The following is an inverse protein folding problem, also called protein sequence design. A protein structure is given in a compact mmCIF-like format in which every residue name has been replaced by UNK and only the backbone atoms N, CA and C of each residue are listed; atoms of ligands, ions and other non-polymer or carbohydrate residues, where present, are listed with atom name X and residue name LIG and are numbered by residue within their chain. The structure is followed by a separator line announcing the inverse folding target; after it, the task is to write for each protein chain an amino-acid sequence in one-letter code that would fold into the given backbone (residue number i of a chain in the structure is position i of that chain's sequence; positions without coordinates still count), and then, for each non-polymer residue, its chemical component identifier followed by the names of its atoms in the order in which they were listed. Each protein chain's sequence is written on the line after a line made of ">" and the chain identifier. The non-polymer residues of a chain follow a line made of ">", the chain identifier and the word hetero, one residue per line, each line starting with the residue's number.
data_IF_343276378384
#
_entry.id   IF_343276378384
#
_cell.length_a   1.000
_cell.length_b   1.000
_cell.length_c   1.000
_cell.angle_alpha   90.00
_cell.angle_beta   90.00
_cell.angle_gamma   90.00
#
_symmetry.space_group_name_H-M   'P 1'
#
loop_
_entity.id
_entity.type
_entity.pdbx_description
1 polymer ?
#
# COMPACT_ATOMS: atom_id res chain seq x y z
N UNK A 1 6.81 24.37 75.71
CA UNK A 1 6.17 25.07 74.43
C UNK A 1 5.70 23.26 73.57
N UNK A 2 5.22 23.10 72.41
CA UNK A 2 4.16 23.63 72.05
C UNK A 2 3.45 22.25 71.19
N UNK A 3 1.89 22.41 70.94
CA UNK A 3 1.13 21.36 70.62
C UNK A 3 0.48 21.91 69.39
N UNK A 4 0.78 20.94 67.99
CA UNK A 4 0.05 20.81 66.70
C UNK A 4 -0.36 19.64 66.21
N UNK A 5 -1.44 18.77 66.16
CA UNK A 5 -1.66 17.78 65.58
C UNK A 5 -2.62 18.32 64.46
N UNK A 6 -1.78 17.95 63.50
CA UNK A 6 -3.39 18.75 62.15
C UNK A 6 -3.31 16.98 61.62
N UNK A 7 -5.33 17.16 61.71
CA UNK A 7 -6.46 16.18 61.11
C UNK A 7 -6.26 16.33 59.82
N UNK A 8 -5.91 15.10 59.06
CA UNK A 8 -6.31 14.88 57.14
C UNK A 8 -8.03 14.69 57.47
N UNK A 9 -8.57 15.76 57.10
CA UNK A 9 -10.26 16.23 56.36
C UNK A 9 -10.37 15.32 55.65
N UNK A 10 -11.19 13.92 55.82
CA UNK A 10 -11.67 13.44 54.58
C UNK A 10 -13.06 13.91 54.19
N UNK A 11 -13.33 14.88 53.29
CA UNK A 11 -14.41 15.30 52.83
C UNK A 11 -14.30 15.16 51.14
N UNK A 12 -15.32 14.09 50.69
CA UNK A 12 -15.92 13.82 49.35
C UNK A 12 -15.47 12.61 48.52
N UNK A 13 -16.70 11.81 48.75
CA UNK A 13 -16.83 10.95 48.05
C UNK A 13 -16.47 10.85 46.37
N UNK A 14 -15.42 10.07 45.61
CA UNK A 14 -15.96 10.55 44.01
C UNK A 14 -16.78 10.18 43.61
N UNK A 15 -18.04 10.81 42.77
CA UNK A 15 -18.94 10.90 42.31
C UNK A 15 -18.86 9.17 41.38
N UNK A 16 -19.59 8.23 41.89
CA UNK A 16 -19.93 6.94 40.94
C UNK A 16 -20.17 7.18 39.62
N UNK A 17 -20.67 8.58 39.23
CA UNK A 17 -21.61 8.58 37.72
C UNK A 17 -20.42 8.75 37.18
N UNK A 18 -19.55 9.71 37.21
CA UNK A 18 -18.39 10.05 36.27
C UNK A 18 -17.42 8.92 35.41
N UNK A 19 -17.40 7.94 36.47
CA UNK A 19 -16.54 6.86 35.73
C UNK A 19 -17.39 5.31 34.78
N UNK A 20 -18.53 5.99 35.10
CA UNK A 20 -19.15 4.70 34.30
C UNK A 20 -19.78 5.64 32.59
N UNK A 21 -19.87 6.80 32.87
CA UNK A 21 -20.30 7.55 31.84
C UNK A 21 -19.46 8.04 30.80
N UNK A 22 -18.25 7.56 30.79
CA UNK A 22 -16.61 7.47 30.73
C UNK A 22 -16.24 6.39 30.01
N UNK A 23 -17.07 5.07 30.39
CA UNK A 23 -16.57 3.94 30.51
C UNK A 23 -17.27 3.38 28.74
N UNK A 24 -18.91 3.85 29.48
CA UNK A 24 -19.70 3.93 28.12
C UNK A 24 -19.83 4.86 26.51
N UNK A 25 -18.81 6.34 26.85
CA UNK A 25 -18.80 6.45 25.76
C UNK A 25 -17.37 6.15 25.24
N UNK A 26 -16.14 5.67 25.75
CA UNK A 26 -15.74 4.38 25.02
C UNK A 26 -15.91 3.41 24.30
N UNK A 27 -16.90 2.69 25.38
CA UNK A 27 -17.13 1.47 24.47
C UNK A 27 -18.47 1.97 23.16
N UNK A 28 -19.00 3.08 23.67
CA UNK A 28 -19.74 3.80 22.19
C UNK A 28 -18.42 4.18 20.57
N UNK A 29 -17.67 4.60 21.40
CA UNK A 29 -16.36 4.84 20.13
C UNK A 29 -15.58 3.57 19.24
N UNK A 30 -15.41 2.72 20.42
CA UNK A 30 -14.99 1.05 19.75
C UNK A 30 -16.34 0.26 19.18
N UNK A 31 -17.39 0.59 19.21
CA UNK A 31 -18.80 0.01 18.59
C UNK A 31 -19.29 1.07 17.17
N UNK A 32 -18.26 2.31 16.91
CA UNK A 32 -18.53 2.82 16.09
C UNK A 32 -17.49 2.59 15.25
N UNK A 33 -16.30 1.80 15.77
CA UNK A 33 -15.49 1.04 14.27
C UNK A 33 -16.24 0.66 13.00
N UNK A 34 -16.46 1.53 11.99
CA UNK A 34 -16.91 1.22 10.89
C UNK A 34 -17.06 -0.70 10.81
N UNK A 35 -18.36 -1.09 10.65
CA UNK A 35 -18.82 -2.27 10.08
C UNK A 35 -18.92 -1.20 8.57
N UNK A 36 -17.50 -1.35 7.56
CA UNK A 36 -17.95 -1.05 6.61
C UNK A 36 -18.19 -2.64 6.04
N UNK A 37 -19.38 -2.93 5.64
CA UNK A 37 -19.70 -4.14 5.01
C UNK A 37 -18.78 -3.92 3.37
N UNK A 38 -17.84 -4.33 3.55
CA UNK A 38 -16.54 -4.80 2.56
C UNK A 38 -18.02 -4.56 0.81
N UNK A 39 -17.78 -3.71 -0.06
CA UNK A 39 -18.60 -4.18 -1.29
C UNK A 39 -18.28 -5.47 -1.87
N UNK A 40 -18.77 -6.52 -2.12
CA UNK A 40 -18.59 -7.24 -2.68
C UNK A 40 -17.80 -7.52 -3.96
N UNK A 41 -16.94 -7.66 -4.49
CA UNK A 41 -16.36 -7.44 -6.13
C UNK A 41 -16.92 -7.56 -6.79
N UNK A 42 -17.62 -6.98 -7.78
CA UNK A 42 -18.41 -7.03 -9.23
C UNK A 42 -17.60 -8.09 -10.27
N UNK A 43 -18.27 -9.45 -9.79
CA UNK A 43 -17.43 -9.80 -11.19
C UNK A 43 -17.79 -10.04 -12.20
N UNK A 44 -16.86 -10.49 -13.55
CA UNK A 44 -16.74 -10.25 -15.00
C UNK A 44 -17.08 -11.80 -15.36
N UNK A 45 -17.33 -12.34 -14.22
CA UNK A 45 -17.36 -14.26 -14.97
C UNK A 45 -17.69 -14.11 -16.53
N UNK A 46 -18.96 -13.89 -17.04
CA UNK A 46 -19.38 -13.72 -18.08
C UNK A 46 -18.67 -13.46 -19.24
N UNK A 47 -17.53 -12.88 -19.01
CA UNK A 47 -16.31 -12.50 -20.15
C UNK A 47 -15.40 -13.16 -20.79
N UNK A 48 -15.20 -14.32 -19.51
CA UNK A 48 -14.31 -15.76 -19.89
C UNK A 48 -14.28 -16.92 -19.77
N UNK A 49 -14.08 -17.53 -20.30
CA UNK A 49 -14.41 -19.01 -20.00
C UNK A 49 -13.40 -19.57 -19.11
N UNK A 50 -14.20 -19.78 -17.47
CA UNK A 50 -13.43 -20.04 -16.34
C UNK A 50 -13.41 -21.51 -15.91
N UNK A 51 -12.89 -22.07 -15.52
CA UNK A 51 -12.75 -23.28 -14.80
C UNK A 51 -13.77 -23.12 -13.72
N UNK A 52 -14.42 -24.34 -13.24
CA UNK A 52 -15.38 -24.32 -11.89
C UNK A 52 -14.57 -23.69 -11.08
N UNK A 53 -14.94 -23.07 -10.17
CA UNK A 53 -14.85 -22.01 -8.83
C UNK A 53 -13.87 -20.98 -8.62
N UNK A 54 -13.39 -20.78 -10.33
CA UNK A 54 -12.87 -19.54 -10.54
C UNK A 54 -13.95 -18.04 -10.87
N UNK A 55 -13.03 -17.49 -10.53
CA UNK A 55 -13.75 -15.94 -10.60
C UNK A 55 -13.18 -14.87 -10.78
N UNK A 56 -13.25 -13.58 -11.85
CA UNK A 56 -12.91 -12.97 -12.21
C UNK A 56 -12.87 -11.70 -11.78
N UNK A 57 -12.36 -10.24 -11.13
CA UNK A 57 -13.17 -9.08 -10.91
C UNK A 57 -11.89 -8.20 -11.60
N UNK A 58 -12.58 -6.90 -11.97
CA UNK A 58 -11.23 -5.84 -12.06
C UNK A 58 -11.01 -5.27 -10.71
N UNK A 59 -9.40 -5.18 -10.70
CA UNK A 59 -9.19 -4.67 -9.38
C UNK A 59 -8.68 -3.24 -9.06
N UNK A 60 -8.76 -2.45 -10.48
CA UNK A 60 -7.83 -1.23 -10.71
C UNK A 60 -8.27 -0.78 -11.96
N UNK A 61 -8.81 0.41 -11.99
CA UNK A 61 -8.99 1.07 -13.35
C UNK A 61 -7.88 1.50 -14.05
N UNK A 62 -7.83 1.58 -15.65
CA UNK A 62 -6.57 2.23 -16.05
C UNK A 62 -6.26 3.81 -15.79
N UNK A 63 -6.83 4.20 -14.93
CA UNK A 63 -6.49 5.71 -14.52
C UNK A 63 -5.66 5.60 -13.13
N UNK A 64 -5.64 4.13 -12.87
CA UNK A 64 -4.68 3.86 -11.71
C UNK A 64 -3.33 3.13 -12.53
N UNK A 65 -3.40 2.44 -12.87
CA UNK A 65 -2.23 1.48 -13.47
C UNK A 65 -1.43 1.99 -14.45
N UNK A 66 -2.25 2.97 -15.27
CA UNK A 66 -1.28 3.33 -16.71
C UNK A 66 -1.16 2.40 -17.67
N UNK A 67 -0.22 2.31 -18.41
CA UNK A 67 0.32 1.21 -19.26
C UNK A 67 0.96 0.28 -18.39
N UNK A 68 0.14 -1.26 -18.44
CA UNK A 68 0.81 -2.30 -17.89
C UNK A 68 1.92 -3.28 -18.73
N UNK A 69 3.01 -3.18 -18.29
CA UNK A 69 4.71 -3.74 -18.60
C UNK A 69 4.58 -4.98 -17.76
N UNK A 70 4.65 -4.48 -16.25
CA UNK A 70 4.87 -5.37 -15.74
C UNK A 70 4.14 -5.44 -14.73
N UNK A 71 3.76 -6.22 -13.60
CA UNK A 71 3.03 -6.45 -12.17
C UNK A 71 3.78 -7.39 -11.49
N UNK A 72 4.05 -6.68 -9.99
CA UNK A 72 4.54 -7.61 -8.82
C UNK A 72 3.97 -6.67 -7.08
N UNK A 73 3.91 -7.81 -6.69
CA UNK A 73 3.61 -7.83 -5.26
C UNK A 73 4.99 -7.68 -4.32
N UNK A 74 4.81 -6.84 -3.69
CA UNK A 74 6.41 -6.25 -2.94
C UNK A 74 6.35 -7.24 -1.58
N UNK A 75 7.47 -7.22 -0.69
CA UNK A 75 7.12 -7.98 0.66
C UNK A 75 5.80 -7.38 1.51
N UNK A 76 5.53 -6.62 1.50
CA UNK A 76 4.08 -5.90 2.16
C UNK A 76 2.96 -6.62 1.64
N UNK A 77 2.64 -7.28 0.21
CA UNK A 77 1.84 -7.01 -0.49
C UNK A 77 0.92 -6.12 -1.42
N UNK A 78 1.99 -5.77 -1.30
CA UNK A 78 1.66 -4.30 -1.97
C UNK A 78 1.43 -4.17 -3.58
N UNK A 79 0.60 -4.12 -4.47
CA UNK A 79 1.07 -4.03 -5.81
C UNK A 79 1.73 -3.00 -6.72
N UNK A 80 2.63 -3.29 -6.97
CA UNK A 80 3.52 -2.28 -8.35
C UNK A 80 3.31 -2.76 -9.58
N UNK A 81 2.94 -1.78 -10.41
CA UNK A 81 2.92 -1.86 -11.88
C UNK A 81 3.58 -0.73 -12.54
N UNK A 82 4.52 -1.70 -13.38
CA UNK A 82 5.26 -1.12 -14.19
C UNK A 82 4.56 -0.37 -15.62
N UNK A 83 4.88 0.89 -15.63
CA UNK A 83 4.01 2.30 -16.42
C UNK A 83 5.22 2.55 -17.32
N UNK A 84 4.95 2.75 -18.58
CA UNK A 84 5.52 3.54 -19.84
C UNK A 84 7.01 4.16 -19.22
N UNK A 85 7.41 4.64 -18.35
CA UNK A 85 8.36 5.35 -18.33
C UNK A 85 8.91 5.15 -16.37
N UNK A 86 7.90 4.35 -15.73
CA UNK A 86 7.95 5.02 -14.17
C UNK A 86 7.52 3.35 -13.51
N UNK A 87 7.40 3.51 -12.63
CA UNK A 87 6.85 2.30 -11.47
C UNK A 87 5.93 3.23 -10.46
N UNK A 88 4.76 2.45 -10.42
CA UNK A 88 3.80 2.79 -9.79
C UNK A 88 3.39 1.73 -8.43
N UNK A 89 3.15 2.47 -7.52
CA UNK A 89 2.47 1.70 -6.53
C UNK A 89 0.76 2.28 -6.03
N UNK A 90 0.23 1.07 -6.42
CA UNK A 90 -1.26 1.13 -6.62
C UNK A 90 -1.78 1.60 -4.78
N UNK A 91 -2.85 2.42 -4.39
CA UNK A 91 -2.89 2.60 -3.56
C UNK A 91 -4.86 2.30 -3.38
N UNK A 92 -5.15 1.50 -2.55
CA UNK A 92 -6.58 0.93 -2.08
C UNK A 92 -6.84 1.98 -0.74
N UNK A 93 -7.78 3.17 -0.92
CA UNK A 93 -7.93 3.74 -0.01
C UNK A 93 -8.84 3.80 1.06
N UNK A 94 -9.85 2.83 0.34
CA UNK A 94 -10.93 2.73 1.73
C UNK A 94 -10.91 0.75 1.70
N UNK A 95 -9.83 0.37 1.53
CA UNK A 95 -9.44 -1.43 1.90
C UNK A 95 -10.77 -2.01 1.89
N UNK A 96 -10.76 -1.70 0.29
CA UNK A 96 -12.01 -2.89 -0.29
C UNK A 96 -11.47 -3.79 -0.80
N UNK A 97 -10.37 -3.90 -1.38
CA UNK A 97 -9.61 -4.61 -1.86
C UNK A 97 -9.45 -4.24 -3.65
N UNK A 98 -9.97 -3.09 -4.18
CA UNK A 98 -9.94 -1.98 -5.38
C UNK A 98 -9.07 -1.35 -5.02
N UNK A 99 -8.41 -0.91 -6.30
CA UNK A 99 -7.30 0.12 -6.05
C UNK A 99 -8.01 1.38 -7.07
N UNK A 100 -8.26 2.30 -6.63
CA UNK A 100 -8.56 3.34 -6.78
C UNK A 100 -7.49 4.74 -7.28
N UNK A 101 -6.59 4.58 -6.70
CA UNK A 101 -5.09 5.31 -7.03
C UNK A 101 -3.99 4.50 -6.94
N UNK A 102 -2.78 5.80 -6.97
CA UNK A 102 -1.18 5.01 -7.07
C UNK A 102 -0.67 6.64 -6.58
N UNK A 103 0.74 5.90 -6.21
CA UNK A 103 1.79 7.04 -6.24
C UNK A 103 3.15 6.11 -7.64
N UNK A 104 3.69 7.66 -8.03
CA UNK A 104 4.32 6.89 -8.81
C UNK A 104 6.07 7.17 -7.82
N UNK A 105 6.39 5.82 -7.73
CA UNK A 105 7.95 5.21 -6.98
C UNK A 105 8.97 5.79 -7.30
N UNK A 106 9.08 5.51 -8.67
CA UNK A 106 10.61 5.32 -9.47
C UNK A 106 9.96 5.89 -10.98
N UNK A 107 10.77 6.74 -11.56
CA UNK A 107 11.22 7.24 -12.80
C UNK A 107 12.68 7.10 -13.17
N UNK A 108 13.23 7.32 -14.30
CA UNK A 108 14.12 7.19 -15.35
C UNK A 108 14.19 6.16 -15.60
N UNK A 109 13.58 5.38 -16.22
CA UNK A 109 13.63 3.90 -16.77
C UNK A 109 13.98 3.77 -17.95
N UNK A 110 14.27 4.99 -18.63
CA UNK A 110 14.60 5.50 -20.19
C UNK A 110 13.12 5.04 -21.23
N UNK A 111 13.25 5.19 -22.73
CA UNK A 111 12.77 5.15 -23.45
C UNK A 111 11.03 3.76 -23.21
N UNK A 112 11.10 3.18 -22.31
CA UNK A 112 10.62 1.73 -22.18
C UNK A 112 10.37 1.51 -21.26
N UNK A 113 8.93 0.97 -20.86
CA UNK A 113 8.59 0.77 -19.79
C UNK A 113 9.24 -0.60 -18.85
N UNK A 114 9.00 -0.62 -17.55
CA UNK A 114 9.66 -1.50 -17.19
C UNK A 114 9.50 -3.06 -17.53
N UNK A 115 10.46 -3.76 -17.89
CA UNK A 115 9.70 -5.30 -18.46
C UNK A 115 9.82 -6.64 -17.20
N UNK A 116 10.41 -5.82 -16.12
CA UNK A 116 10.82 -7.06 -14.65
C UNK A 116 11.08 -5.88 -13.65
N UNK A 117 10.19 -6.06 -12.54
CA UNK A 117 10.33 -5.96 -11.52
C UNK A 117 10.66 -6.57 -10.66
N UNK A 118 11.81 -6.07 -9.35
CA UNK A 118 12.00 -6.87 -8.06
C UNK A 118 11.82 -6.17 -6.89
N UNK A 119 11.04 -6.24 -5.67
CA UNK A 119 11.59 -5.57 -4.65
C UNK A 119 12.37 -6.70 -3.31
N UNK A 120 13.07 -6.33 -3.45
CA UNK A 120 14.01 -7.24 -2.51
C UNK A 120 14.52 -6.32 -1.32
N UNK A 121 14.41 -6.08 -0.27
CA UNK A 121 14.73 -4.97 0.97
C UNK A 121 14.60 -4.14 0.79
N UNK A 122 15.34 -2.84 1.10
CA UNK A 122 15.33 -1.48 0.75
C UNK A 122 15.41 -1.15 -0.59
N UNK A 123 15.92 -2.31 -1.92
CA UNK A 123 15.80 -1.93 -3.10
C UNK A 123 14.81 -2.46 -4.14
N UNK A 124 14.74 -1.31 -4.85
CA UNK A 124 13.96 -1.71 -6.33
C UNK A 124 14.69 -1.71 -7.63
N UNK A 125 15.04 -3.24 -8.17
CA UNK A 125 15.15 -3.63 -9.43
C UNK A 125 13.98 -3.72 -10.64
N UNK A 126 14.84 -3.18 -11.31
CA UNK A 126 13.66 -2.60 -12.55
C UNK A 126 14.43 -2.61 -13.96
N UNK A 127 13.37 -3.27 -14.81
CA UNK A 127 14.68 -3.81 -16.20
C UNK A 127 13.88 -2.83 -17.25
N UNK A 128 14.78 -1.51 -17.51
CA UNK A 128 14.63 -0.53 -18.23
C UNK A 128 15.09 -0.69 -19.48
N UNK A 129 15.07 1.01 -19.97
CA UNK A 129 14.73 1.07 -21.94
C UNK A 129 16.39 0.19 -22.21
N UNK A 130 17.61 0.63 -20.79
CA UNK A 130 18.94 -0.04 -21.60
C UNK A 130 19.12 -0.79 -20.20
N UNK A 131 18.75 -1.49 -19.24
CA UNK A 131 19.50 -2.23 -18.82
C UNK A 131 18.37 -2.34 -17.45
N UNK A 132 19.13 -3.31 -16.21
CA UNK A 132 18.53 -3.01 -14.85
C UNK A 132 18.91 -1.75 -14.32
N UNK A 133 18.28 -1.10 -13.70
CA UNK A 133 18.03 0.16 -12.95
C UNK A 133 17.88 -0.30 -11.32
N UNK A 134 18.65 0.31 -10.70
CA UNK A 134 18.85 0.03 -9.20
C UNK A 134 17.86 1.73 -8.88
N UNK A 135 17.27 1.57 -7.52
CA UNK A 135 16.81 2.29 -6.76
C UNK A 135 16.63 1.89 -5.43
N UNK A 136 16.98 2.39 -4.49
CA UNK A 136 17.11 2.66 -3.07
C UNK A 136 15.76 3.48 -2.42
N UNK A 137 15.46 3.06 -1.07
CA UNK A 137 15.24 3.45 0.03
C UNK A 137 13.65 3.44 -0.12
N UNK A 138 13.21 2.22 -0.18
CA UNK A 138 12.28 1.28 -0.91
C UNK A 138 11.20 1.08 0.79
N UNK A 139 12.08 0.87 1.84
CA UNK A 139 11.23 1.10 2.81
C UNK A 139 10.81 2.10 3.52
N UNK A 140 11.13 3.48 3.04
CA UNK A 140 10.48 5.07 3.16
C UNK A 140 9.72 4.88 3.19
N UNK A 141 8.66 4.44 2.34
CA UNK A 141 7.59 4.49 1.57
C UNK A 141 7.35 5.83 0.55
N UNK A 142 8.49 6.71 0.41
CA UNK A 142 8.36 7.87 -0.45
C UNK A 142 9.17 7.17 -1.71
N UNK A 143 9.26 8.50 -2.82
CA UNK A 143 9.95 8.43 -3.80
C UNK A 143 11.22 7.53 -3.87
N UNK A 144 11.41 6.31 -4.34
CA UNK A 144 13.01 6.11 -4.81
C UNK A 144 13.91 6.94 -5.41
N UNK A 145 15.42 6.67 -4.70
CA UNK A 145 16.35 7.16 -4.75
C UNK A 145 16.99 6.24 -5.96
N UNK A 146 17.20 7.12 -7.31
CA UNK A 146 17.83 6.00 -8.71
C UNK A 146 19.59 6.16 -8.09
N UNK A 147 19.56 4.64 -8.25
CA UNK A 147 21.09 4.68 -7.66
C UNK A 147 21.62 4.33 -9.49
N UNK A 148 21.39 4.31 -10.45
CA UNK A 148 22.07 3.69 -11.34
C UNK A 148 21.79 2.56 -12.34
N UNK A 149 22.38 2.45 -13.41
CA UNK A 149 22.47 0.86 -13.87
C UNK A 149 23.01 0.05 -13.18
N UNK A 150 23.13 -0.86 -13.32
CA UNK A 150 23.42 -2.27 -12.88
C UNK A 150 24.15 -2.75 -13.94
N UNK A 151 25.40 -3.19 -14.41
CA UNK A 151 25.97 -3.89 -15.14
C UNK A 151 25.63 -3.00 -16.36
N UNK A 152 26.43 -3.98 -17.14
CA UNK A 152 26.74 -3.55 -18.92
C UNK A 152 24.97 -3.17 -19.46
N UNK A 153 25.23 -2.32 -20.30
CA UNK A 153 24.03 -1.62 -21.10
C UNK A 153 23.26 -3.21 -22.29
N UNK A 154 22.08 -3.21 -22.04
CA UNK A 154 21.60 -3.83 -22.95
C UNK A 154 20.00 -3.83 -23.12
N UNK A 155 19.44 -4.03 -24.37
CA UNK A 155 18.28 -3.66 -24.88
C UNK A 155 17.14 -4.35 -24.74
N UNK A 156 15.66 -4.07 -24.22
CA UNK A 156 14.77 -4.42 -23.65
C UNK A 156 13.42 -4.53 -24.28
N UNK A 157 12.61 -4.93 -24.07
CA UNK A 157 11.22 -4.57 -24.77
C UNK A 157 10.82 -5.00 -26.14
N UNK A 158 11.44 -5.94 -26.62
CA UNK A 158 11.33 -6.79 -27.92
C UNK A 158 10.60 -7.97 -27.88
N UNK A 159 10.38 -9.00 -28.03
CA UNK A 159 9.88 -10.53 -28.20
C UNK A 159 11.12 -11.54 -27.66
N UNK A 160 12.04 -10.76 -27.67
CA UNK A 160 13.33 -11.87 -27.96
C UNK A 160 14.29 -10.49 -26.82
N UNK A 161 13.84 -9.56 -26.84
CA UNK A 161 14.95 -8.66 -25.85
C UNK A 161 14.76 -9.53 -23.76
N UNK A 162 15.24 -8.63 -23.18
CA UNK A 162 15.53 -8.77 -21.42
C UNK A 162 14.22 -8.37 -20.77
N UNK A 163 13.62 -9.02 -20.44
CA UNK A 163 12.50 -8.75 -19.46
C UNK A 163 12.81 -8.65 -17.84
#
# INVERSE_FOLDING_TARGET
>A
MINIIIKYNYLYPPIKGFFVRSLLLFLCHFAFEKIQTEAAPIYVDTQFELPSGFHIYKLAENTATGGSYDIVFDGQGRILVGDTTSVRRLEDKDEDGIYESYKVIATGLGGRGPQGLLVYGDSLYAVGGDGVQLYSGYESGDVLRHQGRLGARFNTGGDHAAH
#
